data_IF_386991933708
#
_entry.id   IF_386991933708
#
_cell.length_a   1.000
_cell.length_b   1.000
_cell.length_c   1.000
_cell.angle_alpha   90.00
_cell.angle_beta   90.00
_cell.angle_gamma   90.00
#
_symmetry.space_group_name_H-M   'P 1'
#
loop_
_entity.id
_entity.type
_entity.pdbx_description
1 polymer ?
#
# COMPACT_ATOMS: atom_id res chain seq x y z
N UNK A 1 3.46 21.12 20.12
CA UNK A 1 3.63 20.96 19.15
C UNK A 1 2.45 20.10 18.64
N UNK A 2 1.88 19.69 17.58
CA UNK A 2 0.66 18.90 17.38
C UNK A 2 0.96 17.48 16.56
N UNK A 3 1.92 17.86 15.40
CA UNK A 3 2.57 16.44 14.97
C UNK A 3 3.17 15.48 15.79
N UNK A 4 4.23 16.15 16.90
CA UNK A 4 4.83 15.00 17.74
C UNK A 4 3.95 14.02 18.32
N UNK A 5 2.44 14.35 18.83
CA UNK A 5 1.90 13.79 19.28
C UNK A 5 0.72 12.62 18.50
N UNK A 6 0.64 13.15 16.84
CA UNK A 6 0.07 12.44 16.21
C UNK A 6 1.19 10.80 16.24
N UNK A 7 2.41 11.05 15.75
CA UNK A 7 3.44 10.20 15.46
C UNK A 7 3.98 9.39 16.84
N UNK A 8 3.63 9.91 18.16
CA UNK A 8 3.07 8.75 18.80
C UNK A 8 2.34 7.95 19.00
N UNK A 9 1.05 7.97 18.83
CA UNK A 9 0.19 7.82 18.11
C UNK A 9 0.30 6.25 17.16
N UNK A 10 0.95 6.90 16.04
CA UNK A 10 1.17 5.90 15.04
C UNK A 10 1.95 4.91 15.69
N UNK A 11 3.12 4.87 16.53
CA UNK A 11 3.73 4.03 16.96
C UNK A 11 3.14 3.33 17.82
N UNK A 12 2.32 4.11 18.88
CA UNK A 12 0.99 3.22 19.33
C UNK A 12 0.02 1.86 18.78
N UNK A 13 -0.38 2.17 17.67
CA UNK A 13 -0.85 1.81 16.44
C UNK A 13 0.30 0.63 16.19
N UNK A 14 0.85 1.09 15.67
CA UNK A 14 2.43 -0.18 15.21
C UNK A 14 2.28 -1.39 16.54
N UNK A 15 2.77 -0.59 17.74
CA UNK A 15 2.79 -1.66 18.85
C UNK A 15 1.19 -2.66 18.77
N UNK A 16 0.01 -1.69 18.84
CA UNK A 16 -0.79 -3.34 18.83
C UNK A 16 -1.22 -3.72 17.55
N UNK A 17 -1.11 -3.21 16.53
CA UNK A 17 -0.87 -4.16 15.24
C UNK A 17 0.14 -5.21 15.30
N UNK A 18 1.00 -5.08 15.93
CA UNK A 18 2.34 -6.39 16.02
C UNK A 18 1.74 -7.44 17.17
N UNK A 19 0.63 -6.27 18.20
CA UNK A 19 0.22 -7.80 19.14
C UNK A 19 -1.20 -8.29 18.28
N UNK A 20 -1.41 -8.09 17.55
CA UNK A 20 -2.78 -8.57 16.71
C UNK A 20 -4.07 -7.99 17.20
N UNK A 21 -4.26 -6.88 18.33
CA UNK A 21 -5.05 -5.88 18.47
C UNK A 21 -5.49 -5.25 16.99
N UNK A 22 -6.09 -5.54 16.03
CA UNK A 22 -6.47 -4.70 14.91
C UNK A 22 -7.02 -3.97 15.11
N UNK A 23 -8.54 -3.91 15.38
CA UNK A 23 -9.53 -3.03 16.07
C UNK A 23 -9.04 -1.71 17.03
N UNK A 24 -8.30 -2.19 17.97
CA UNK A 24 -7.42 -0.90 18.88
C UNK A 24 -6.23 -0.34 17.65
N UNK A 25 -5.73 -0.82 17.39
CA UNK A 25 -4.62 -0.68 16.19
C UNK A 25 -5.34 0.45 15.26
N UNK A 26 -6.26 0.04 15.09
CA UNK A 26 -7.26 0.63 13.87
C UNK A 26 -7.51 2.37 14.30
N UNK A 27 -8.65 2.31 15.29
CA UNK A 27 -8.73 3.58 16.23
C UNK A 27 -7.95 4.31 16.85
N UNK A 28 -6.76 4.15 17.12
CA UNK A 28 -5.14 4.68 17.52
C UNK A 28 -5.01 5.55 15.99
N UNK A 29 -4.85 4.57 14.78
CA UNK A 29 -4.39 5.39 14.03
C UNK A 29 -5.14 6.53 13.14
N UNK A 30 -6.62 6.19 13.52
CA UNK A 30 -7.73 7.07 13.38
C UNK A 30 -7.20 8.66 14.53
N UNK A 31 -7.39 8.22 15.31
CA UNK A 31 -6.31 9.22 16.33
C UNK A 31 -5.43 9.75 15.51
N UNK A 32 -4.73 9.14 15.06
CA UNK A 32 -3.37 9.87 14.56
C UNK A 32 -3.34 11.08 14.05
N UNK A 33 -4.37 10.42 13.07
CA UNK A 33 -4.36 10.84 11.80
C UNK A 33 -5.49 12.79 11.89
N UNK A 34 -6.01 12.61 12.60
CA UNK A 34 -6.94 13.90 13.30
C UNK A 34 -5.90 14.69 14.04
N UNK A 35 -5.18 14.33 15.03
CA UNK A 35 -3.61 15.25 14.99
C UNK A 35 -2.69 15.12 14.23
N UNK A 36 -2.99 14.87 13.48
CA UNK A 36 -1.80 14.99 12.52
C UNK A 36 -2.27 16.23 11.41
N UNK A 37 -1.02 17.35 11.03
CA UNK A 37 -1.46 18.55 10.24
C UNK A 37 -1.51 17.88 8.70
N UNK A 38 -2.57 18.75 8.48
CA UNK A 38 -2.85 18.46 6.84
C UNK A 38 -1.64 18.89 5.52
N UNK A 39 -0.13 19.89 6.21
CA UNK A 39 0.61 19.50 5.35
C UNK A 39 1.16 18.42 5.39
N UNK A 40 1.27 17.60 6.41
CA UNK A 40 2.46 16.41 6.44
C UNK A 40 1.64 14.85 5.54
N UNK A 41 1.15 15.32 4.15
CA UNK A 41 1.42 14.43 3.77
C UNK A 41 2.65 12.96 3.32
N UNK A 42 3.33 12.91 3.62
CA UNK A 42 4.41 11.61 3.91
C UNK A 42 3.92 10.61 5.73
N UNK A 43 3.58 11.80 6.36
CA UNK A 43 3.04 10.72 7.42
C UNK A 43 1.44 9.94 7.45
N UNK A 44 0.68 10.87 7.04
CA UNK A 44 -0.59 11.12 6.68
C UNK A 44 -0.45 9.42 5.55
N UNK A 45 0.03 9.37 4.84
CA UNK A 45 0.44 8.26 3.72
C UNK A 45 0.45 7.11 4.62
N UNK A 46 1.56 6.67 5.83
CA UNK A 46 2.34 5.59 6.24
C UNK A 46 1.39 5.51 7.17
N UNK A 47 0.05 6.27 8.14
CA UNK A 47 -0.65 6.55 9.09
C UNK A 47 -2.05 5.85 8.68
N UNK A 48 -2.74 6.10 7.39
CA UNK A 48 -3.35 5.49 6.27
C UNK A 48 -3.38 4.06 6.05
N UNK A 49 -2.27 4.14 5.07
CA UNK A 49 -0.93 2.45 5.14
C UNK A 49 -1.36 1.88 5.97
N UNK A 50 -1.03 1.95 7.15
CA UNK A 50 -0.94 1.20 8.53
C UNK A 50 -2.46 0.51 8.73
N UNK A 51 -3.31 1.85 8.98
CA UNK A 51 -5.02 1.66 9.33
C UNK A 51 -5.76 0.93 8.23
N UNK A 52 -5.40 1.12 6.84
CA UNK A 52 -5.65 -0.04 5.94
C UNK A 52 -5.81 -1.61 6.19
N UNK A 53 -4.15 -1.45 6.72
CA UNK A 53 -3.74 -2.85 6.97
C UNK A 53 -4.20 -3.61 8.25
N UNK A 54 -4.64 -2.87 9.17
CA UNK A 54 -5.37 -3.18 10.36
C UNK A 54 -6.83 -4.07 9.64
N UNK A 55 -7.60 -3.31 8.65
CA UNK A 55 -8.70 -3.75 8.38
C UNK A 55 -8.37 -5.01 7.33
N UNK A 56 -7.30 -4.75 6.87
CA UNK A 56 -6.90 -5.85 5.67
C UNK A 56 -6.95 -7.34 6.61
N UNK A 57 -6.77 -7.33 7.63
CA UNK A 57 -6.53 -8.17 8.64
C UNK A 57 -7.95 -8.99 9.65
N UNK A 58 -8.68 -7.98 9.60
CA UNK A 58 -9.90 -8.31 9.84
C UNK A 58 -10.63 -8.66 8.59
N UNK A 59 -10.57 -8.66 7.53
CA UNK A 59 -11.37 -9.09 6.56
C UNK A 59 -12.30 -8.04 5.52
N UNK A 60 -11.73 -6.41 6.11
CA UNK A 60 -13.05 -5.61 5.94
C UNK A 60 -12.26 -4.76 4.67
N UNK A 61 -11.90 -5.98 3.24
CA UNK A 61 -11.21 -5.68 2.42
C UNK A 61 -11.23 -4.23 1.59
N UNK A 62 -13.01 -4.16 1.35
CA UNK A 62 -13.02 -3.07 0.22
C UNK A 62 -12.79 -1.86 1.23
N UNK A 63 -13.09 -1.54 2.89
CA UNK A 63 -12.54 -0.50 2.96
C UNK A 63 -11.14 -0.28 3.11
N UNK A 64 -10.23 -0.64 3.38
CA UNK A 64 -8.98 -1.27 2.84
C UNK A 64 -8.42 -0.96 1.62
N UNK A 65 -9.17 -0.74 0.65
CA UNK A 65 -8.68 -0.26 -0.61
C UNK A 65 -8.63 1.41 -0.24
N UNK A 66 -10.16 1.96 -0.14
CA UNK A 66 -9.96 2.75 0.46
C UNK A 66 -9.08 3.86 0.79
N UNK A 67 -8.79 3.20 1.84
CA UNK A 67 -7.34 3.55 2.95
C UNK A 67 -5.96 3.35 1.92
N UNK A 68 -5.58 2.41 1.76
CA UNK A 68 -4.71 2.86 0.57
C UNK A 68 -4.65 3.64 -0.73
N UNK A 69 -6.02 3.74 -0.99
CA UNK A 69 -5.96 5.00 -2.21
C UNK A 69 -5.75 5.89 -1.98
N UNK A 70 -6.29 6.34 -0.94
CA UNK A 70 -5.79 7.69 0.12
C UNK A 70 -4.18 7.91 0.45
N UNK A 71 -3.76 6.78 1.21
CA UNK A 71 -2.49 6.78 1.21
C UNK A 71 -1.69 7.10 0.14
N UNK A 72 -2.07 6.76 -1.20
CA UNK A 72 -1.21 6.88 -2.70
C UNK A 72 -1.68 8.24 -3.24
N UNK A 73 -2.78 9.32 -3.10
CA UNK A 73 -3.18 10.22 -3.16
C UNK A 73 -2.23 11.19 -2.07
N UNK A 74 -1.74 10.89 -1.11
CA UNK A 74 -0.80 11.61 0.01
C UNK A 74 0.54 11.32 -0.08
N UNK A 75 0.76 10.29 -0.41
CA UNK A 75 1.96 10.08 -1.05
C UNK A 75 2.37 8.51 -2.20
N UNK A 76 2.35 8.97 -3.51
CA UNK A 76 2.47 8.02 -4.89
C UNK A 76 3.98 7.12 -4.34
N UNK A 77 5.26 7.91 -3.60
CA UNK A 77 6.57 6.95 -3.25
C UNK A 77 6.36 5.85 -2.58
N UNK A 78 4.93 5.75 -1.77
CA UNK A 78 5.07 4.99 -0.65
C UNK A 78 4.44 3.51 -1.20
N UNK A 79 5.67 2.62 -1.55
CA UNK A 79 5.79 1.30 -1.97
C UNK A 79 4.87 0.44 -1.44
N UNK A 80 5.00 0.62 0.34
CA UNK A 80 4.10 -0.49 1.31
C UNK A 80 3.36 -0.51 0.48
N UNK A 81 2.22 0.80 0.68
CA UNK A 81 0.73 0.96 -0.55
C UNK A 81 -0.11 0.14 -1.32
N UNK A 82 0.79 0.58 -2.41
CA UNK A 82 1.14 -0.41 -3.97
C UNK A 82 0.64 -1.88 -3.55
N UNK A 83 1.57 -2.26 -2.75
CA UNK A 83 1.89 -3.89 -2.19
C UNK A 83 0.96 -4.09 -1.45
N UNK A 84 0.14 -3.28 -0.40
CA UNK A 84 -0.66 -3.60 -0.12
C UNK A 84 -2.23 -3.43 -0.94
N UNK A 85 -2.48 -2.90 -1.53
CA UNK A 85 -3.50 -2.91 -1.98
C UNK A 85 -3.62 -3.39 -3.45
N UNK A 86 -2.28 -4.15 -4.11
CA UNK A 86 -2.67 -5.12 -4.84
C UNK A 86 -2.37 -6.51 -4.24
N UNK A 87 -2.33 -6.68 -2.79
CA UNK A 87 -2.75 -7.93 -2.28
C UNK A 87 -3.98 -7.83 -1.36
N UNK A 88 -4.26 -6.52 -1.55
CA UNK A 88 -6.16 -6.75 -1.08
C UNK A 88 -6.76 -6.93 -2.23
N UNK A 89 -6.44 -6.82 -3.57
CA UNK A 89 -7.13 -6.62 -4.98
C UNK A 89 -7.02 -8.35 -5.19
N UNK A 90 -5.70 -8.80 -5.27
CA UNK A 90 -5.33 -11.05 -5.19
C UNK A 90 -6.72 -11.06 -4.22
N UNK A 91 -6.88 -10.75 -3.10
CA UNK A 91 -7.60 -11.61 -2.33
C UNK A 91 -8.79 -11.23 -2.61
N UNK A 92 -9.51 -10.23 -3.12
CA UNK A 92 -10.69 -10.03 -3.67
C UNK A 92 -10.92 -10.66 -5.41
N UNK A 93 -10.00 -11.77 -5.43
CA UNK A 93 -10.10 -12.50 -6.86
C UNK A 93 -10.00 -11.66 -7.87
N UNK A 94 -9.58 -10.34 -7.91
CA UNK A 94 -9.26 -9.09 -8.85
C UNK A 94 -8.21 -9.20 -9.46
N UNK A 95 -7.80 -10.18 -9.77
CA UNK A 95 -6.34 -10.22 -10.46
C UNK A 95 -5.81 -9.12 -11.71
N UNK A 96 -6.36 -8.47 -12.72
CA UNK A 96 -6.02 -7.71 -13.77
C UNK A 96 -6.02 -6.44 -13.20
N UNK A 97 -6.65 -6.18 -12.05
CA UNK A 97 -6.64 -4.90 -11.39
C UNK A 97 -5.64 -4.93 -10.28
N UNK A 98 -5.10 -6.05 -9.60
CA UNK A 98 -4.06 -5.89 -8.93
C UNK A 98 -2.81 -6.12 -9.56
N UNK A 99 -2.97 -6.28 -11.20
CA UNK A 99 -1.93 -6.29 -11.97
C UNK A 99 -1.65 -4.64 -12.35
N UNK A 100 -2.62 -4.15 -12.60
CA UNK A 100 -2.70 -2.71 -13.43
C UNK A 100 -2.41 -1.46 -11.98
N UNK A 101 -2.48 -2.08 -11.14
CA UNK A 101 -2.04 -1.24 -9.60
C UNK A 101 -0.57 -1.56 -9.27
N UNK A 102 0.34 -2.67 -9.78
CA UNK A 102 1.45 -2.89 -9.91
C UNK A 102 2.55 -2.31 -10.75
N UNK A 103 1.77 -2.22 -12.10
CA UNK A 103 2.53 -0.90 -12.68
C UNK A 103 2.18 0.21 -12.87
N UNK A 104 1.19 0.72 -12.41
CA UNK A 104 1.34 2.17 -11.63
C UNK A 104 2.12 2.14 -11.00
N UNK A 105 2.04 1.68 -9.67
CA UNK A 105 3.27 2.05 -9.35
C UNK A 105 4.91 2.20 -9.47
N UNK A 106 4.78 1.13 -10.70
CA UNK A 106 6.40 1.09 -11.33
C UNK A 106 6.60 2.45 -12.43
N UNK A 107 5.45 2.54 -12.48
CA UNK A 107 5.42 3.63 -13.28
C UNK A 107 5.91 5.33 -12.74
N UNK A 108 5.15 5.27 -11.69
CA UNK A 108 5.86 6.36 -10.16
C UNK A 108 7.06 5.98 -9.76
N UNK A 109 7.59 4.29 -9.41
CA UNK A 109 8.64 4.33 -9.16
C UNK A 109 9.88 3.10 -10.18
N UNK A 110 9.90 3.79 -11.02
CA UNK A 110 10.73 2.50 -12.25
C UNK A 110 11.51 2.12 -11.14
N UNK A 111 12.31 2.40 -10.76
CA UNK A 111 13.51 1.41 -10.12
C UNK A 111 13.18 0.82 -9.17
N UNK A 112 12.13 1.01 -8.10
CA UNK A 112 11.81 0.03 -7.12
C UNK A 112 12.04 -1.32 -7.36
N UNK A 113 13.31 -1.70 -6.70
CA UNK A 113 12.96 -3.74 -6.89
C UNK A 113 12.25 -4.03 -5.75
N UNK A 114 11.78 -3.62 -4.89
CA UNK A 114 10.93 -4.11 -3.70
C UNK A 114 9.17 -4.09 -5.08
N UNK A 115 8.91 -3.12 -4.93
CA UNK A 115 7.60 -3.25 -6.03
C UNK A 115 7.98 -3.73 -7.48
N UNK A 116 9.30 -3.92 -7.84
CA UNK A 116 9.40 -5.12 -9.03
C UNK A 116 9.13 -5.96 -8.28
N UNK A 117 10.16 -7.06 -7.46
CA UNK A 117 9.45 -7.84 -6.63
C UNK A 117 8.26 -8.49 -7.00
N UNK A 118 7.49 -7.69 -6.32
CA UNK A 118 6.00 -7.92 -5.86
C UNK A 118 5.21 -7.99 -7.22
N UNK A 119 5.45 -7.11 -8.43
CA UNK A 119 5.06 -7.21 -9.78
C UNK A 119 5.75 -8.61 -10.21
N UNK A 120 6.51 -9.18 -9.90
CA UNK A 120 6.94 -10.57 -10.71
C UNK A 120 6.84 -11.63 -9.57
N UNK A 121 6.41 -11.79 -8.56
CA UNK A 121 5.53 -12.53 -8.07
C UNK A 121 4.82 -13.83 -8.76
N UNK A 122 4.73 -14.69 -9.11
CA UNK A 122 3.92 -16.12 -9.63
C UNK A 122 2.80 -16.20 -8.37
N UNK A 123 1.60 -16.02 -8.61
CA UNK A 123 0.62 -16.51 -7.98
C UNK A 123 -0.59 -17.43 -7.72
N UNK A 124 -1.02 -17.58 -9.35
CA UNK A 124 -1.54 -18.46 -10.04
C UNK A 124 -1.04 -18.92 -11.30
N UNK A 125 -1.27 -20.32 -11.99
CA UNK A 125 -0.82 -21.15 -12.51
C UNK A 125 -1.34 -20.28 -14.74
N UNK A 126 -2.58 -19.22 -14.33
CA UNK A 126 -3.21 -19.00 -15.40
C UNK A 126 -2.36 -17.33 -15.96
N UNK A 127 -2.06 -17.55 -16.58
CA UNK A 127 -0.94 -16.51 -17.55
C UNK A 127 -0.18 -14.77 -16.56
N UNK A 128 0.93 -15.58 -16.19
CA UNK A 128 2.26 -15.12 -16.15
C UNK A 128 3.07 -15.11 -17.81
N UNK A 129 2.05 -15.63 -18.54
CA UNK A 129 2.70 -16.63 -20.37
C UNK A 129 2.19 -15.46 -20.73
N UNK A 130 0.98 -14.69 -20.76
CA UNK A 130 0.26 -13.35 -21.47
C UNK A 130 1.04 -12.24 -21.60
N UNK A 131 2.17 -12.03 -20.61
CA UNK A 131 2.42 -10.48 -19.64
C UNK A 131 3.90 -10.74 -19.81
N UNK A 132 4.94 -11.77 -20.53
CA UNK A 132 6.09 -11.80 -20.92
C UNK A 132 6.57 -10.79 -21.98
N UNK A 133 5.24 -10.22 -22.92
CA UNK A 133 5.45 -8.77 -23.68
C UNK A 133 5.71 -8.28 -23.10
N UNK A 134 5.07 -7.51 -21.87
CA UNK A 134 5.56 -6.16 -21.15
C UNK A 134 6.89 -6.64 -20.40
N UNK A 135 6.84 -7.24 -20.26
CA UNK A 135 8.91 -7.48 -20.01
C UNK A 135 9.76 -7.22 -20.46
N UNK A 136 9.36 -6.94 -21.51
CA UNK A 136 10.86 -6.56 -22.37
C UNK A 136 10.81 -5.31 -22.75
N UNK A 137 9.53 -4.13 -23.20
CA UNK A 137 9.47 -2.63 -23.34
C UNK A 137 10.01 -1.92 -22.08
N UNK A 138 9.47 -2.15 -20.72
CA UNK A 138 10.12 -1.55 -19.90
C UNK A 138 11.61 -1.77 -19.99
N UNK A 139 12.49 -2.68 -19.93
CA UNK A 139 13.90 -2.73 -20.19
C UNK A 139 14.10 -2.34 -21.52
N UNK A 140 13.73 -2.36 -22.40
CA UNK A 140 14.03 -1.45 -24.04
C UNK A 140 14.14 0.00 -23.98
N UNK A 141 13.39 0.53 -22.82
CA UNK A 141 13.46 2.24 -22.78
C UNK A 141 14.10 2.84 -21.77
N UNK A 142 15.10 2.35 -21.49
CA UNK A 142 16.40 2.39 -20.82
C UNK A 142 17.58 2.02 -21.14
N UNK A 143 18.18 1.62 -22.30
CA UNK A 143 18.91 1.69 -23.24
C UNK A 143 19.11 2.37 -24.60
N UNK A 144 18.80 3.57 -24.46
CA UNK A 144 19.43 4.90 -25.15
C UNK A 144 19.67 6.07 -24.06
#
# INVERSE_FOLDING_TARGET
>A
MKGGAALQLGRLGNQLYNQGQFPEAHNTYQDALQRLPTTDTANRAVILANKGACLMHQGHLSVALDDFSAALEANPKLVKAWARKATVLIRQKKYPVAVTTLQDGLKALPENKQLYAFYLRPRSSYNWVRYGALRRRCISQKAL
#
